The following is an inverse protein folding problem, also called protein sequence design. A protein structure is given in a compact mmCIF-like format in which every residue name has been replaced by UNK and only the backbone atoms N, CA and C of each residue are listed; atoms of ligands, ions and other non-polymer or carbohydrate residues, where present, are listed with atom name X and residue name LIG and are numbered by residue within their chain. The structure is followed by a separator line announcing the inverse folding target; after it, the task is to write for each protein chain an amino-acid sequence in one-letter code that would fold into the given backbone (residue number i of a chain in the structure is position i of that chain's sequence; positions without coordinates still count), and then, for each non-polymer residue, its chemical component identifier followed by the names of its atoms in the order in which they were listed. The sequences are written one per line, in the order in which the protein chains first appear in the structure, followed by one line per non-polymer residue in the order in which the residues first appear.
data_IF_204050693337
#
_entry.id   IF_204050693337
#
_cell.length_a   1.000
_cell.length_b   1.000
_cell.length_c   1.000
_cell.angle_alpha   90.00
_cell.angle_beta   90.00
_cell.angle_gamma   90.00
#
_symmetry.space_group_name_H-M   'P 1'
#
loop_
_entity.id
_entity.type
_entity.pdbx_description
1 polymer ?
#
# COMPACT_ATOMS: atom_id res chain seq x y z
N UNK A 1 31.62 12.70 -7.08
CA UNK A 1 31.56 11.75 -6.64
C UNK A 1 30.35 11.13 -6.66
N UNK A 2 29.80 9.64 -7.61
CA UNK A 2 28.68 9.42 -7.32
C UNK A 2 27.70 8.98 -6.40
N UNK A 3 29.01 9.18 -5.13
CA UNK A 3 27.94 8.59 -3.68
C UNK A 3 27.02 10.05 -2.75
N UNK A 4 27.82 11.16 -3.49
CA UNK A 4 27.39 12.44 -2.55
C UNK A 4 25.84 12.54 -2.96
N UNK A 5 25.23 12.58 -4.31
CA UNK A 5 24.32 12.97 -4.93
C UNK A 5 23.09 11.56 -4.09
N UNK A 6 23.55 10.77 -3.91
CA UNK A 6 22.68 9.98 -3.15
C UNK A 6 22.44 9.72 -1.74
N UNK A 7 23.20 10.32 -1.14
CA UNK A 7 23.04 11.16 0.39
C UNK A 7 21.80 12.16 0.75
N UNK A 8 22.05 12.93 -0.41
CA UNK A 8 20.67 13.98 -0.26
C UNK A 8 19.41 13.40 -0.91
N UNK A 9 19.79 12.37 -1.59
CA UNK A 9 18.72 12.19 -2.12
C UNK A 9 17.53 11.01 -0.58
N UNK A 10 18.39 9.91 -0.02
CA UNK A 10 17.60 9.89 1.04
C UNK A 10 16.86 11.06 2.23
N UNK A 11 18.03 12.28 2.08
CA UNK A 11 17.36 13.27 3.06
C UNK A 11 16.32 14.02 2.19
N UNK A 12 16.06 14.00 0.98
CA UNK A 12 14.81 14.47 0.26
C UNK A 12 14.15 13.85 0.47
N UNK A 13 13.98 12.52 0.44
CA UNK A 13 12.55 11.43 0.70
C UNK A 13 12.30 11.62 1.98
N UNK A 14 12.97 11.41 3.01
CA UNK A 14 12.44 11.61 4.09
C UNK A 14 12.19 13.21 4.15
N UNK A 15 12.58 14.49 3.52
CA UNK A 15 12.43 15.53 4.01
C UNK A 15 10.88 16.05 3.11
N UNK A 16 10.58 15.34 1.99
CA UNK A 16 9.28 15.15 1.21
C UNK A 16 8.10 14.81 1.99
N UNK A 17 8.37 13.46 2.80
CA UNK A 17 7.04 12.82 3.41
C UNK A 17 6.98 13.80 4.75
N UNK A 18 7.95 14.50 5.72
CA UNK A 18 8.18 15.22 6.69
C UNK A 18 7.37 17.01 6.66
N UNK A 19 8.09 17.33 5.26
CA UNK A 19 7.28 18.78 4.51
C UNK A 19 6.24 19.09 4.00
N UNK A 20 5.48 17.48 3.23
CA UNK A 20 4.02 18.15 3.16
C UNK A 20 3.30 17.99 3.95
N UNK A 21 3.31 18.52 4.96
CA UNK A 21 2.80 18.92 6.44
C UNK A 21 2.88 20.34 6.66
N UNK A 22 3.48 20.84 6.05
CA UNK A 22 3.87 22.23 6.18
C UNK A 22 3.94 23.28 4.94
N UNK A 23 2.85 23.65 4.56
CA UNK A 23 2.15 24.69 4.25
C UNK A 23 1.01 24.96 3.67
N UNK A 24 0.87 26.10 3.86
CA UNK A 24 -0.46 26.52 2.82
C UNK A 24 -1.57 27.35 3.54
N UNK A 25 -1.31 28.51 4.12
CA UNK A 25 -1.84 29.83 4.84
C UNK A 25 -3.14 30.48 3.16
N UNK A 26 -4.20 30.95 3.87
CA UNK A 26 -4.80 32.30 3.14
C UNK A 26 -5.16 33.16 4.33
N UNK A 27 -5.21 34.73 3.56
CA UNK A 27 -5.56 35.64 4.40
C UNK A 27 -6.55 36.01 4.45
N UNK A 28 -6.96 36.79 5.85
CA UNK A 28 -7.97 37.58 5.96
C UNK A 28 -7.49 38.96 6.52
N UNK A 29 -8.23 40.39 6.16
CA UNK A 29 -7.85 41.37 6.28
C UNK A 29 -8.59 41.50 7.89
N UNK A 30 -8.43 42.42 8.66
CA UNK A 30 -8.54 42.71 10.11
C UNK A 30 -9.80 43.57 10.34
N UNK A 31 -10.36 43.78 11.89
CA UNK A 31 -11.08 44.39 12.24
C UNK A 31 -10.34 45.14 13.95
N UNK A 32 -10.11 46.32 13.96
CA UNK A 32 -10.02 46.82 15.60
C UNK A 32 -10.12 46.14 17.28
N UNK A 33 -9.02 46.44 18.19
CA UNK A 33 -8.96 46.43 19.31
C UNK A 33 -9.85 46.60 19.99
N UNK A 34 -10.75 46.51 20.92
CA UNK A 34 -11.02 46.70 21.99
C UNK A 34 -12.11 45.76 22.68
N UNK A 35 -11.58 45.36 23.92
CA UNK A 35 -12.70 44.64 25.03
C UNK A 35 -11.73 43.53 25.35
N UNK A 36 -11.08 44.01 26.41
CA UNK A 36 -10.13 42.94 27.34
C UNK A 36 -10.46 41.93 28.76
N UNK A 37 -10.44 40.84 28.85
CA UNK A 37 -10.01 40.11 30.25
C UNK A 37 -10.93 39.75 30.80
N UNK A 38 -11.98 38.88 30.23
CA UNK A 38 -13.15 38.01 30.74
C UNK A 38 -13.54 37.37 29.71
N UNK A 39 -13.48 37.22 28.07
CA UNK A 39 -13.93 36.24 27.12
C UNK A 39 -12.28 35.88 26.76
N UNK A 40 -11.29 36.01 27.49
CA UNK A 40 -10.09 35.50 26.55
C UNK A 40 -9.70 34.13 26.75
N UNK A 41 -10.34 33.04 27.99
CA UNK A 41 -10.46 31.91 28.22
C UNK A 41 -11.06 31.01 27.53
N UNK A 42 -11.98 31.25 26.76
CA UNK A 42 -12.97 31.15 25.79
C UNK A 42 -12.88 31.07 24.23
N UNK A 43 -12.10 32.35 23.96
CA UNK A 43 -11.48 32.69 22.81
C UNK A 43 -10.74 31.86 22.28
N UNK A 44 -9.27 31.98 23.20
CA UNK A 44 -8.12 30.89 23.40
C UNK A 44 -8.79 29.60 22.73
N UNK A 45 -9.41 28.99 23.31
CA UNK A 45 -9.86 27.66 23.42
C UNK A 45 -10.68 27.44 21.77
N UNK A 46 -11.23 28.88 21.25
CA UNK A 46 -11.75 28.42 19.87
C UNK A 46 -11.00 28.71 19.02
N UNK A 47 -9.54 29.27 19.82
CA UNK A 47 -8.43 29.65 18.52
C UNK A 47 -7.64 28.02 18.33
N UNK A 48 -7.92 27.58 19.43
CA UNK A 48 -7.38 26.10 19.27
C UNK A 48 -8.15 24.89 18.83
N UNK A 49 -9.13 24.95 18.64
CA UNK A 49 -9.94 23.82 18.07
C UNK A 49 -8.99 23.51 16.45
N UNK A 50 -9.31 21.84 16.54
CA UNK A 50 -9.27 21.40 14.87
C UNK A 50 -10.09 21.94 13.95
N UNK A 51 -9.14 22.13 12.59
CA UNK A 51 -10.50 22.21 11.47
C UNK A 51 -11.02 20.96 11.68
N UNK A 52 -12.25 20.98 11.24
CA UNK A 52 -12.94 19.75 11.26
C UNK A 52 -13.70 18.91 9.88
N UNK A 53 -13.49 18.39 9.13
CA UNK A 53 -13.91 17.67 7.91
C UNK A 53 -15.34 17.25 8.06
N UNK A 54 -16.44 17.54 6.96
CA UNK A 54 -17.97 16.90 7.18
C UNK A 54 -17.75 15.75 7.77
N UNK A 55 -18.46 15.61 8.63
CA UNK A 55 -18.79 14.47 9.72
C UNK A 55 -18.00 13.96 10.53
N UNK A 56 -17.10 14.85 11.06
CA UNK A 56 -15.59 14.85 11.38
C UNK A 56 -16.90 15.48 13.31
N UNK A 57 -16.34 15.02 14.29
CA UNK A 57 -16.71 15.00 15.43
C UNK A 57 -15.96 15.12 16.48
N UNK A 58 -15.56 16.15 17.22
CA UNK A 58 -14.52 15.86 18.51
C UNK A 58 -15.33 15.10 19.61
N UNK A 59 -14.07 14.26 20.05
CA UNK A 59 -14.16 13.26 21.46
C UNK A 59 -14.09 14.12 22.63
N UNK A 60 -12.86 14.18 22.30
CA UNK A 60 -11.95 14.68 23.55
C UNK A 60 -11.21 15.98 23.49
N UNK A 61 -11.42 16.88 24.35
CA UNK A 61 -10.24 18.37 24.71
C UNK A 61 -9.92 18.48 25.56
N UNK A 62 -8.36 18.21 25.60
CA UNK A 62 -7.47 18.31 26.77
C UNK A 62 -6.31 19.32 26.53
N UNK A 63 -6.37 20.35 27.43
CA UNK A 63 -5.49 21.65 27.62
C UNK A 63 -4.00 20.98 28.46
N UNK A 64 -3.48 21.96 28.09
CA UNK A 64 -1.71 21.82 28.81
C UNK A 64 -1.66 20.39 28.57
N UNK A 65 -1.59 19.70 27.55
CA UNK A 65 -1.23 18.24 27.19
C UNK A 65 0.45 18.60 26.54
N UNK A 66 1.59 18.13 26.89
CA UNK A 66 2.96 18.19 26.20
C UNK A 66 2.58 17.50 25.38
N UNK A 67 3.55 17.61 24.13
CA UNK A 67 4.05 17.00 23.08
C UNK A 67 5.46 17.47 23.11
N UNK A 68 5.86 15.70 23.41
CA UNK A 68 7.53 15.55 23.68
C UNK A 68 8.08 15.77 22.06
N UNK A 69 8.41 16.59 21.51
CA UNK A 69 9.04 16.55 20.22
C UNK A 69 10.34 16.21 20.34
N UNK A 70 10.81 15.14 18.77
CA UNK A 70 12.24 14.89 19.55
C UNK A 70 12.76 16.06 18.52
N UNK A 71 12.50 16.59 17.77
CA UNK A 71 13.44 17.97 17.44
C UNK A 71 13.45 19.27 18.33
N UNK A 72 12.59 19.41 18.59
CA UNK A 72 12.40 21.08 19.17
C UNK A 72 12.13 20.84 21.10
N UNK A 73 12.23 19.46 21.58
CA UNK A 73 11.72 19.47 22.89
C UNK A 73 10.35 19.51 23.28
N UNK A 74 9.75 20.19 24.57
CA UNK A 74 8.26 19.99 25.08
C UNK A 74 7.51 20.88 24.47
N UNK A 75 6.91 20.66 24.24
CA UNK A 75 5.86 21.83 23.86
C UNK A 75 4.39 21.67 24.31
N UNK A 76 3.85 22.30 25.34
CA UNK A 76 2.35 22.30 26.00
C UNK A 76 1.68 23.12 24.82
N UNK A 77 0.20 22.47 24.82
CA UNK A 77 -0.77 22.80 23.74
C UNK A 77 -2.17 22.22 24.16
N UNK A 78 -2.75 22.40 23.41
CA UNK A 78 -4.55 21.87 23.13
C UNK A 78 -4.73 20.39 22.20
N UNK A 79 -4.64 19.31 23.21
CA UNK A 79 -4.83 18.37 22.42
C UNK A 79 -6.47 18.32 21.92
N UNK A 80 -6.98 18.12 20.79
CA UNK A 80 -8.09 17.22 20.30
C UNK A 80 -7.89 15.80 19.74
N UNK A 81 -8.78 14.58 20.03
CA UNK A 81 -9.20 14.09 19.49
C UNK A 81 -10.79 13.79 18.88
N UNK A 82 -11.08 13.08 17.39
CA UNK A 82 -12.14 13.67 17.10
C UNK A 82 -11.96 11.58 16.24
N UNK A 83 -13.22 11.42 15.86
CA UNK A 83 -13.19 10.58 15.19
C UNK A 83 -12.37 10.31 13.92
N UNK A 84 -11.65 10.99 13.47
CA UNK A 84 -10.66 11.06 12.12
C UNK A 84 -9.51 11.40 12.95
N UNK A 85 -9.17 12.17 13.34
CA UNK A 85 -7.82 12.71 13.49
C UNK A 85 -7.19 13.23 15.49
N UNK A 86 -6.07 12.98 15.46
CA UNK A 86 -5.34 13.36 16.81
C UNK A 86 -4.90 15.08 16.07
N UNK A 87 -4.73 16.26 16.73
CA UNK A 87 -4.31 17.28 16.73
C UNK A 87 -4.24 17.94 17.55
N UNK A 88 -2.81 18.23 17.43
CA UNK A 88 -2.37 19.51 18.87
C UNK A 88 -2.43 20.85 18.30
N UNK A 89 -2.16 21.80 19.03
CA UNK A 89 -1.98 22.98 18.44
C UNK A 89 -1.83 23.89 19.80
N UNK A 90 -0.66 24.75 19.91
CA UNK A 90 0.15 25.56 20.61
C UNK A 90 0.29 27.06 20.12
N UNK A 91 -0.33 27.85 20.52
CA UNK A 91 -0.18 29.54 20.21
C UNK A 91 0.67 30.07 20.70
N UNK A 92 1.60 29.39 21.70
CA UNK A 92 2.82 29.94 22.31
C UNK A 92 3.91 30.39 21.60
N UNK A 93 4.14 29.84 20.13
CA UNK A 93 4.82 30.02 18.64
C UNK A 93 4.04 30.58 17.57
N UNK A 94 4.46 31.43 16.89
CA UNK A 94 4.54 32.13 16.03
C UNK A 94 5.36 32.22 14.96
N UNK A 95 4.99 30.93 13.47
CA UNK A 95 3.69 30.78 13.40
C UNK A 95 3.25 29.15 15.24
N UNK A 96 2.18 29.65 14.79
CA UNK A 96 1.41 28.54 15.63
C UNK A 96 2.06 26.75 15.72
N UNK A 97 2.42 26.77 16.77
CA UNK A 97 2.97 24.75 16.56
C UNK A 97 1.68 23.84 16.40
N UNK A 98 1.86 23.27 15.17
CA UNK A 98 0.52 21.88 15.33
C UNK A 98 1.27 20.74 14.98
N UNK A 99 0.65 19.72 15.80
CA UNK A 99 0.69 18.30 14.91
C UNK A 99 -0.83 18.17 14.39
N UNK A 100 -0.94 17.46 13.42
CA UNK A 100 -2.35 16.94 12.32
C UNK A 100 -1.94 14.89 12.00
N UNK A 101 -2.77 14.35 13.22
CA UNK A 101 -2.29 13.30 12.72
C UNK A 101 -3.63 12.17 12.27
N UNK A 102 -3.99 11.93 11.32
CA UNK A 102 -4.77 10.49 10.78
C UNK A 102 -5.11 9.27 11.66
N UNK A 103 -5.96 9.16 12.65
CA UNK A 103 -6.09 8.21 13.50
C UNK A 103 -5.39 6.51 12.76
N UNK A 104 -6.22 6.33 11.72
CA UNK A 104 -5.79 5.36 10.39
C UNK A 104 -3.89 4.88 10.63
N UNK A 105 -3.28 6.34 10.86
CA UNK A 105 -2.00 5.70 10.50
C UNK A 105 -0.97 5.60 12.35
N UNK A 106 -2.47 5.28 12.96
CA UNK A 106 -1.89 4.80 14.61
C UNK A 106 -1.91 3.46 14.50
N UNK A 107 -0.65 3.20 14.96
CA UNK A 107 -0.20 1.48 14.76
C UNK A 107 -0.51 0.99 16.34
N UNK A 108 0.05 1.60 17.14
CA UNK A 108 0.19 1.29 18.39
C UNK A 108 -0.06 2.38 19.36
N UNK A 109 -0.94 2.31 20.71
CA UNK A 109 -1.02 3.07 21.75
C UNK A 109 -0.86 2.88 23.30
N UNK A 110 0.75 3.19 24.14
CA UNK A 110 1.27 2.58 24.94
C UNK A 110 1.12 3.56 25.82
N UNK A 111 0.62 2.99 27.26
CA UNK A 111 0.76 4.37 28.37
C UNK A 111 2.43 3.93 28.91
N UNK A 112 3.10 5.49 29.37
CA UNK A 112 4.46 5.21 29.68
C UNK A 112 4.34 6.20 30.96
N UNK A 113 5.59 5.58 31.61
CA UNK A 113 5.73 6.30 32.74
C UNK A 113 6.45 7.54 32.19
N UNK A 114 5.93 8.64 33.05
CA UNK A 114 6.91 10.61 32.17
C UNK A 114 7.47 10.53 33.75
N UNK A 115 8.99 10.49 34.05
CA UNK A 115 9.93 11.18 35.28
C UNK A 115 9.71 12.96 35.43
N UNK A 116 8.65 13.00 36.11
CA UNK A 116 8.15 14.44 36.68
C UNK A 116 8.47 14.35 38.10
N UNK A 117 9.43 15.17 38.57
CA UNK A 117 9.91 15.64 39.52
C UNK A 117 8.63 16.51 40.60
N UNK A 118 7.60 15.89 40.85
CA UNK A 118 6.68 16.27 42.27
C UNK A 118 5.15 16.21 41.72
N UNK A 119 5.14 16.41 40.16
CA UNK A 119 3.65 16.18 39.68
C UNK A 119 3.46 14.85 39.21
N UNK A 120 2.07 14.35 39.58
CA UNK A 120 1.29 13.61 39.09
C UNK A 120 1.04 13.18 37.50
N UNK A 121 2.20 12.71 36.16
CA UNK A 121 1.54 12.54 35.33
C UNK A 121 1.59 11.56 34.67
N UNK A 122 0.63 11.21 33.11
CA UNK A 122 0.51 10.33 32.72
C UNK A 122 1.27 10.42 31.53
N UNK A 123 1.88 9.59 30.94
CA UNK A 123 2.17 9.47 29.66
C UNK A 123 1.98 8.13 28.59
N UNK A 124 1.89 8.88 27.19
CA UNK A 124 1.56 7.81 25.74
C UNK A 124 2.42 7.92 24.99
N UNK A 125 2.82 7.58 24.23
CA UNK A 125 3.42 6.57 23.27
C UNK A 125 2.77 6.09 22.08
N UNK A 126 2.85 6.54 21.51
CA UNK A 126 1.77 6.63 20.34
C UNK A 126 2.97 6.29 18.78
N UNK A 127 2.68 4.64 18.62
CA UNK A 127 3.82 4.42 17.25
C UNK A 127 2.98 4.66 16.10
N UNK A 128 3.34 5.29 15.03
CA UNK A 128 2.74 5.13 13.72
C UNK A 128 3.19 4.56 12.56
N UNK A 129 2.43 4.42 11.47
CA UNK A 129 2.75 3.43 10.45
C UNK A 129 3.52 4.54 9.16
N UNK A 130 3.13 5.56 9.61
CA UNK A 130 3.95 6.70 8.69
C UNK A 130 5.60 7.18 9.15
N UNK A 131 6.30 6.22 9.77
CA UNK A 131 7.59 5.91 10.01
C UNK A 131 7.94 6.99 11.32
N UNK A 132 6.71 7.79 11.76
CA UNK A 132 6.86 8.25 13.37
C UNK A 132 6.56 7.72 14.58
N UNK A 133 7.08 8.20 15.71
CA UNK A 133 6.89 7.97 16.74
C UNK A 133 6.61 9.38 17.76
N UNK A 134 5.22 9.45 18.46
CA UNK A 134 4.83 10.74 19.07
C UNK A 134 5.08 9.93 20.88
N UNK A 135 4.92 11.01 21.46
CA UNK A 135 4.90 10.97 23.16
C UNK A 135 3.90 12.03 23.52
N UNK A 136 3.02 11.72 24.40
CA UNK A 136 2.40 12.84 24.99
C UNK A 136 2.31 12.72 26.85
N UNK A 137 3.01 14.12 27.37
CA UNK A 137 2.26 13.96 29.17
C UNK A 137 1.37 14.78 28.95
N UNK A 138 0.74 14.36 30.03
CA UNK A 138 -0.35 15.09 30.69
C UNK A 138 -0.87 14.87 32.29
N UNK A 139 -1.68 15.74 33.01
CA UNK A 139 -1.87 15.57 34.54
C UNK A 139 -2.73 14.01 34.24
N UNK A 140 -2.52 13.34 35.95
CA UNK A 140 -3.61 12.70 35.81
C UNK A 140 -4.69 12.74 35.89
N UNK A 141 -5.25 13.65 36.22
CA UNK A 141 -6.88 14.42 36.48
C UNK A 141 -7.00 14.76 35.29
N UNK A 142 -6.39 15.17 34.15
CA UNK A 142 -7.08 15.42 33.03
C UNK A 142 -7.40 13.11 32.18
N UNK A 143 -6.60 12.73 32.97
CA UNK A 143 -6.62 11.15 32.29
C UNK A 143 -8.29 10.82 33.07
N UNK A 144 -8.20 10.59 34.24
CA UNK A 144 -9.30 10.56 35.31
C UNK A 144 -10.85 11.13 34.49
N UNK A 145 -10.52 12.68 34.16
CA UNK A 145 -11.44 13.42 33.61
C UNK A 145 -12.00 13.12 32.52
N UNK A 146 -11.35 13.00 31.23
CA UNK A 146 -11.68 12.98 29.99
C UNK A 146 -11.58 11.85 29.04
N UNK A 147 -10.90 10.96 30.26
CA UNK A 147 -10.17 9.31 29.21
C UNK A 147 -9.18 9.23 28.55
N UNK A 148 -8.70 9.85 28.12
CA UNK A 148 -7.67 10.58 26.66
C UNK A 148 -7.20 9.33 26.61
N UNK A 149 -6.69 8.14 26.87
CA UNK A 149 -5.93 7.19 26.50
C UNK A 149 -7.13 6.31 25.65
N UNK A 150 -8.05 5.81 26.33
CA UNK A 150 -9.54 5.12 26.08
C UNK A 150 -9.89 5.34 24.64
N UNK A 151 -10.30 6.98 24.87
CA UNK A 151 -10.73 7.42 23.22
C UNK A 151 -9.58 7.47 22.62
N UNK A 152 -8.82 7.87 22.09
CA UNK A 152 -7.40 7.70 21.46
C UNK A 152 -7.66 6.29 21.13
N UNK A 153 -7.18 5.46 21.95
CA UNK A 153 -7.54 3.90 21.18
C UNK A 153 -8.79 3.22 20.60
N UNK A 154 -10.10 3.64 21.30
CA UNK A 154 -10.70 3.70 20.85
C UNK A 154 -11.44 3.45 19.36
N UNK A 155 -11.00 5.40 19.34
CA UNK A 155 -11.28 6.22 18.00
C UNK A 155 -10.17 5.45 16.76
N UNK A 156 -8.64 5.10 17.29
CA UNK A 156 -7.88 4.90 16.79
C UNK A 156 -8.14 3.10 15.80
N UNK A 157 -8.65 2.71 16.59
CA UNK A 157 -9.07 1.06 16.19
C UNK A 157 -10.38 0.46 16.13
N UNK A 158 -11.39 1.51 15.39
CA UNK A 158 -12.44 1.51 15.21
C UNK A 158 -12.88 -0.21 14.90
N UNK A 159 -12.23 -0.79 14.03
CA UNK A 159 -12.78 -2.15 13.87
C UNK A 159 -12.79 -3.30 14.81
N UNK A 160 -11.73 -2.78 15.98
CA UNK A 160 -11.92 -3.29 17.04
C UNK A 160 -12.70 -3.13 18.14
N UNK A 161 -13.39 -1.95 18.02
CA UNK A 161 -13.90 -1.63 18.88
C UNK A 161 -15.70 -1.59 18.42
N UNK A 162 -15.93 -2.10 17.65
CA UNK A 162 -16.99 -2.64 16.38
C UNK A 162 -17.67 -1.13 16.25
N UNK A 163 -16.86 0.20 15.89
CA UNK A 163 -17.03 1.02 15.54
C UNK A 163 -17.02 1.69 13.86
N UNK A 164 -17.62 2.12 13.22
CA UNK A 164 -17.23 2.55 11.81
C UNK A 164 -15.67 3.24 10.99
N UNK A 165 -15.18 2.92 10.35
CA UNK A 165 -14.30 3.51 10.06
C UNK A 165 -14.57 5.00 9.44
N UNK A 166 -13.95 5.66 9.93
CA UNK A 166 -14.59 7.76 9.18
C UNK A 166 -14.79 7.50 8.03
N UNK A 167 -14.57 6.85 7.08
CA UNK A 167 -14.99 6.79 5.52
C UNK A 167 -16.17 6.75 5.65
N UNK A 168 -16.74 5.81 5.95
CA UNK A 168 -18.69 5.58 6.05
C UNK A 168 -19.34 7.23 7.23
N UNK A 169 -18.36 8.17 7.55
CA UNK A 169 -18.94 9.47 8.43
C UNK A 169 -18.48 10.24 7.79
N UNK A 170 -17.54 10.69 6.73
CA UNK A 170 -16.94 11.36 5.54
C UNK A 170 -18.19 11.59 4.91
N UNK A 171 -18.13 13.01 4.65
CA UNK A 171 -19.62 13.70 3.77
C UNK A 171 -18.81 14.81 3.21
N UNK A 172 -17.84 15.11 2.89
CA UNK A 172 -17.00 15.99 1.81
C UNK A 172 -17.79 15.49 0.39
N UNK A 173 -17.86 16.74 -0.34
CA UNK A 173 -18.14 16.61 -1.57
C UNK A 173 -17.26 17.02 -2.82
N UNK A 174 -17.32 16.09 -3.90
CA UNK A 174 -16.20 16.44 -4.96
C UNK A 174 -16.87 16.56 -6.12
N UNK A 175 -16.18 17.30 -6.89
CA UNK A 175 -16.77 17.79 -8.32
C UNK A 175 -16.73 16.75 -9.15
N UNK A 176 -15.85 15.66 -9.22
CA UNK A 176 -15.07 14.51 -9.43
C UNK A 176 -15.57 13.58 -8.90
N UNK A 177 -16.55 12.43 -9.50
CA UNK A 177 -16.48 11.12 -8.05
C UNK A 177 -15.56 10.02 -9.11
N UNK A 178 -14.48 10.12 -7.96
CA UNK A 178 -13.32 9.07 -8.12
C UNK A 178 -14.09 7.68 -8.79
N UNK A 179 -15.20 7.21 -8.01
CA UNK A 179 -15.47 5.93 -8.00
C UNK A 179 -16.02 5.80 -9.86
N UNK A 180 -15.97 6.54 -10.39
CA UNK A 180 -15.94 6.38 -11.96
C UNK A 180 -14.69 6.32 -12.81
N UNK A 181 -13.79 6.49 -12.04
CA UNK A 181 -12.27 6.74 -12.58
C UNK A 181 -12.09 5.05 -13.40
N UNK A 182 -12.41 4.29 -13.29
CA UNK A 182 -12.16 2.83 -13.21
C UNK A 182 -13.43 2.09 -13.92
N UNK A 183 -13.47 2.29 -15.29
CA UNK A 183 -14.64 0.91 -16.15
C UNK A 183 -13.87 -0.41 -17.01
N UNK A 184 -14.05 -1.23 -15.83
CA UNK A 184 -13.24 -2.36 -16.94
C UNK A 184 -13.53 -3.00 -18.59
N UNK A 185 -14.32 -2.87 -18.74
CA UNK A 185 -15.07 -2.59 -20.10
C UNK A 185 -14.24 -1.49 -20.79
N UNK A 186 -14.39 -0.33 -20.31
CA UNK A 186 -13.58 0.38 -21.30
C UNK A 186 -11.86 0.78 -21.54
N UNK A 187 -11.55 0.24 -20.26
CA UNK A 187 -9.94 -0.10 -20.26
C UNK A 187 -9.72 -1.31 -21.42
N UNK A 188 -10.43 -2.08 -21.23
CA UNK A 188 -10.21 -3.75 -21.99
C UNK A 188 -10.66 -3.16 -23.31
N UNK A 189 -11.14 -2.01 -23.83
CA UNK A 189 -11.39 -1.50 -25.16
C UNK A 189 -10.50 -0.62 -25.49
N UNK A 190 -9.57 0.21 -24.53
CA UNK A 190 -8.82 0.86 -24.83
C UNK A 190 -7.71 0.06 -25.45
N UNK A 191 -7.06 -1.00 -24.76
CA UNK A 191 -6.08 -2.24 -25.38
C UNK A 191 -6.50 -2.59 -26.12
N UNK A 192 -7.53 -2.67 -27.15
CA UNK A 192 -8.39 -3.09 -28.22
C UNK A 192 -8.95 -4.45 -28.02
N UNK A 193 -9.31 -4.90 -27.02
CA UNK A 193 -10.26 -6.39 -26.41
C UNK A 193 -11.80 -6.13 -26.45
N UNK A 194 -12.35 -6.88 -26.73
CA UNK A 194 -12.16 -8.01 -27.13
C UNK A 194 -11.53 -7.69 -28.85
N UNK A 195 -10.71 -9.26 -29.12
CA UNK A 195 -10.00 -9.39 -30.46
C UNK A 195 -10.30 -10.62 -30.96
N UNK A 196 -9.58 -11.12 -32.00
CA UNK A 196 -9.87 -12.55 -32.32
C UNK A 196 -9.44 -13.88 -31.45
N UNK A 197 -8.11 -13.57 -30.58
CA UNK A 197 -7.51 -14.37 -29.96
C UNK A 197 -7.84 -14.05 -28.07
N UNK A 198 -8.48 -12.84 -27.64
CA UNK A 198 -9.30 -12.79 -26.32
C UNK A 198 -10.17 -12.35 -26.34
N UNK A 199 -11.42 -13.28 -25.35
CA UNK A 199 -12.74 -12.32 -25.03
C UNK A 199 -12.69 -12.01 -23.62
N UNK A 200 -13.48 -11.04 -23.41
CA UNK A 200 -14.10 -10.66 -22.26
C UNK A 200 -15.53 -11.88 -21.38
N UNK A 201 -15.12 -12.57 -20.67
CA UNK A 201 -15.52 -13.24 -20.08
C UNK A 201 -16.33 -13.01 -18.65
N UNK A 202 -17.49 -13.79 -18.78
CA UNK A 202 -18.28 -13.45 -17.28
C UNK A 202 -18.35 -14.04 -16.63
N UNK A 203 -18.31 -15.07 -16.94
CA UNK A 203 -17.91 -16.57 -15.92
C UNK A 203 -17.55 -16.15 -14.53
N UNK A 204 -17.09 -14.69 -14.36
CA UNK A 204 -16.88 -14.67 -12.91
C UNK A 204 -17.67 -13.48 -12.32
N UNK A 205 -18.61 -13.53 -12.70
CA UNK A 205 -20.00 -12.24 -12.65
C UNK A 205 -20.54 -11.84 -10.67
N UNK A 206 -20.48 -13.31 -10.60
CA UNK A 206 -21.12 -13.43 -9.51
C UNK A 206 -19.99 -13.89 -8.45
N UNK A 207 -18.66 -13.98 -8.66
CA UNK A 207 -17.31 -14.25 -8.06
C UNK A 207 -17.72 -15.65 -7.20
N UNK A 208 -18.23 -16.68 -8.20
CA UNK A 208 -18.33 -17.95 -8.12
C UNK A 208 -16.93 -18.64 -8.58
N UNK A 209 -16.22 -18.19 -9.85
CA UNK A 209 -15.26 -19.27 -10.45
C UNK A 209 -13.87 -18.25 -9.14
N UNK A 210 -14.13 -17.27 -8.76
CA UNK A 210 -12.82 -16.59 -7.92
C UNK A 210 -13.20 -15.11 -7.37
N UNK A 211 -13.90 -15.59 -5.96
CA UNK A 211 -13.72 -14.38 -5.03
C UNK A 211 -13.16 -13.34 -4.99
N UNK A 212 -11.61 -13.41 -5.09
CA UNK A 212 -10.95 -12.31 -4.78
C UNK A 212 -10.48 -12.08 -6.17
N UNK A 213 -10.95 -12.27 -7.36
CA UNK A 213 -10.86 -11.45 -8.69
C UNK A 213 -12.09 -10.63 -9.03
N UNK A 214 -11.53 -10.00 -9.94
CA UNK A 214 -12.63 -9.18 -10.40
C UNK A 214 -13.76 -9.89 -11.37
N UNK A 215 -15.14 -8.99 -11.24
CA UNK A 215 -16.25 -9.49 -11.80
C UNK A 215 -15.78 -10.08 -13.48
N UNK A 216 -14.97 -9.54 -14.04
CA UNK A 216 -15.03 -9.62 -15.42
C UNK A 216 -13.67 -9.62 -15.51
N UNK A 217 -13.11 -10.82 -16.86
CA UNK A 217 -12.27 -11.48 -16.81
C UNK A 217 -12.05 -11.53 -18.34
N UNK A 218 -10.53 -11.26 -18.85
CA UNK A 218 -10.36 -10.98 -20.59
C UNK A 218 -9.69 -12.83 -20.20
N UNK A 219 -9.88 -13.47 -20.78
CA UNK A 219 -9.33 -15.23 -21.39
C UNK A 219 -9.32 -15.35 -23.10
N UNK A 220 -8.36 -16.83 -22.96
CA UNK A 220 -8.08 -17.24 -24.92
C UNK A 220 -9.91 -16.93 -25.20
N UNK A 221 -10.04 -16.46 -26.21
CA UNK A 221 -11.37 -17.01 -26.98
C UNK A 221 -11.69 -18.59 -27.44
N UNK A 222 -11.00 -19.04 -27.53
CA UNK A 222 -11.12 -20.85 -27.81
C UNK A 222 -11.16 -21.39 -26.28
N UNK A 223 -11.08 -20.96 -25.34
CA UNK A 223 -10.95 -21.57 -23.63
C UNK A 223 -12.69 -21.58 -23.51
N UNK A 224 -13.06 -23.34 -23.17
CA UNK A 224 -14.47 -23.72 -22.74
C UNK A 224 -14.34 -23.17 -21.33
N UNK A 225 -16.16 -22.72 -20.45
CA UNK A 225 -16.00 -22.28 -19.32
C UNK A 225 -15.94 -23.07 -18.17
N UNK A 226 -16.10 -24.56 -18.92
CA UNK A 226 -15.62 -26.22 -18.37
C UNK A 226 -14.52 -26.06 -17.80
N UNK A 227 -13.74 -26.14 -19.01
CA UNK A 227 -12.07 -25.99 -19.10
C UNK A 227 -11.56 -24.92 -17.70
N UNK A 228 -11.55 -24.22 -18.01
CA UNK A 228 -11.66 -22.69 -17.35
C UNK A 228 -11.92 -23.19 -15.77
N UNK A 229 -13.01 -23.70 -15.08
CA UNK A 229 -13.48 -24.23 -14.28
C UNK A 229 -12.40 -25.43 -13.74
N UNK A 230 -11.86 -26.07 -14.35
CA UNK A 230 -10.53 -26.86 -13.61
C UNK A 230 -9.43 -26.14 -13.79
N UNK A 231 -8.75 -25.16 -14.87
CA UNK A 231 -8.04 -24.98 -14.76
C UNK A 231 -8.14 -23.35 -12.85
N UNK A 232 -9.61 -23.07 -12.64
CA UNK A 232 -9.11 -22.28 -11.36
C UNK A 232 -9.22 -23.59 -10.05
N UNK A 233 -9.75 -24.98 -10.57
CA UNK A 233 -9.58 -25.78 -9.23
C UNK A 233 -8.18 -26.44 -9.19
N UNK A 234 -7.08 -25.78 -10.07
CA UNK A 234 -5.70 -26.19 -10.28
C UNK A 234 -4.87 -24.95 -9.30
N UNK A 235 -5.48 -24.12 -10.29
CA UNK A 235 -4.46 -22.58 -9.34
C UNK A 235 -4.95 -22.17 -8.04
N UNK A 236 -4.10 -21.79 -7.13
CA UNK A 236 -4.33 -21.57 -5.79
C UNK A 236 -5.70 -20.46 -5.89
N UNK A 237 -6.16 -20.48 -4.77
CA UNK A 237 -7.72 -19.60 -4.65
C UNK A 237 -8.74 -19.44 -5.89
N UNK A 238 -9.04 -20.29 -6.88
CA UNK A 238 -8.97 -20.15 -8.07
C UNK A 238 -8.62 -19.29 -8.91
N UNK A 239 -7.45 -18.64 -8.84
CA UNK A 239 -6.72 -17.33 -9.70
C UNK A 239 -6.18 -17.78 -10.73
N UNK A 240 -6.93 -18.50 -11.60
CA UNK A 240 -6.38 -18.48 -12.99
C UNK A 240 -5.82 -17.45 -13.56
N UNK A 241 -4.98 -17.74 -14.68
CA UNK A 241 -4.06 -16.92 -15.83
C UNK A 241 -5.27 -16.09 -16.59
N UNK A 242 -4.80 -14.51 -16.14
CA UNK A 242 -6.23 -13.98 -16.41
C UNK A 242 -5.24 -12.45 -17.67
N UNK A 243 -5.83 -11.98 -18.28
CA UNK A 243 -5.02 -10.88 -19.02
C UNK A 243 -5.25 -9.59 -18.29
N UNK A 244 -3.85 -9.17 -18.05
CA UNK A 244 -3.43 -7.72 -17.11
C UNK A 244 -3.01 -6.66 -18.68
N UNK A 245 -2.52 -7.22 -19.63
CA UNK A 245 -1.97 -6.05 -20.66
C UNK A 245 -1.75 -7.01 -21.98
N UNK A 246 -2.28 -6.07 -22.89
CA UNK A 246 -1.34 -6.24 -24.15
C UNK A 246 -0.45 -5.73 -25.39
N UNK A 247 0.46 -6.07 -25.70
CA UNK A 247 0.94 -5.06 -26.63
C UNK A 247 0.06 -4.49 -27.90
N UNK A 248 0.11 -3.49 -28.28
CA UNK A 248 -1.06 -2.84 -29.43
C UNK A 248 -0.21 -3.78 -30.45
N UNK A 249 0.82 -3.97 -31.13
CA UNK A 249 1.41 -4.06 -32.02
C UNK A 249 1.50 -5.48 -32.07
N UNK A 250 2.23 -6.15 -31.26
CA UNK A 250 2.92 -7.73 -31.23
C UNK A 250 2.03 -8.20 -30.74
N UNK A 251 1.23 -8.23 -29.91
CA UNK A 251 -0.08 -8.86 -29.49
C UNK A 251 0.98 -9.63 -28.24
N UNK A 252 1.49 -9.48 -28.18
CA UNK A 252 2.67 -10.23 -26.62
C UNK A 252 1.92 -9.76 -25.51
N UNK A 253 1.17 -10.51 -24.09
CA UNK A 253 0.72 -10.33 -23.32
C UNK A 253 1.21 -10.60 -21.76
N UNK A 254 0.62 -9.60 -20.68
CA UNK A 254 1.09 -10.02 -19.35
C UNK A 254 -0.17 -10.81 -19.49
N UNK A 255 -0.25 -11.60 -18.67
CA UNK A 255 -1.06 -12.63 -17.89
C UNK A 255 -0.47 -12.84 -16.66
N UNK A 256 -1.77 -12.58 -15.57
CA UNK A 256 -1.20 -12.92 -14.00
C UNK A 256 -2.10 -13.86 -13.33
N UNK A 257 -1.84 -14.87 -12.69
CA UNK A 257 -2.33 -15.79 -11.97
C UNK A 257 -1.96 -16.17 -10.43
N UNK A 258 -2.26 -16.88 -9.54
CA UNK A 258 -1.54 -17.91 -8.57
C UNK A 258 -0.90 -18.55 -8.83
N UNK A 259 0.09 -19.54 -7.96
CA UNK A 259 0.59 -20.41 -8.30
C UNK A 259 -0.36 -21.97 -8.69
N UNK A 260 0.03 -22.91 -9.34
CA UNK A 260 -0.60 -24.07 -9.66
C UNK A 260 -0.19 -24.89 -8.59
N UNK A 261 -1.16 -25.82 -8.21
CA UNK A 261 -1.62 -26.75 -6.84
C UNK A 261 -1.03 -28.28 -7.24
N UNK A 262 0.38 -28.12 -7.60
CA UNK A 262 1.34 -28.98 -8.19
C UNK A 262 1.40 -30.30 -6.74
N UNK A 263 1.70 -29.82 -6.00
CA UNK A 263 2.09 -30.34 -4.78
C UNK A 263 3.43 -31.60 -4.42
N UNK A 264 3.35 -32.27 -3.83
CA UNK A 264 4.55 -33.24 -3.54
C UNK A 264 4.32 -34.29 -4.61
N UNK A 265 3.35 -34.77 -5.50
CA UNK A 265 3.38 -35.99 -5.99
C UNK A 265 3.35 -35.14 -7.77
N UNK A 266 3.56 -34.31 -7.79
CA UNK A 266 3.86 -33.72 -9.20
C UNK A 266 2.68 -33.90 -10.08
N UNK A 267 1.42 -33.13 -9.53
CA UNK A 267 -0.02 -33.59 -9.83
C UNK A 267 0.10 -32.22 -11.03
N UNK A 268 -0.39 -32.84 -12.22
CA UNK A 268 -0.46 -32.54 -13.54
C UNK A 268 -2.35 -32.12 -13.73
N UNK A 269 -2.80 -30.79 -14.39
CA UNK A 269 -3.78 -30.34 -14.71
C UNK A 269 -3.89 -30.41 -16.37
N UNK A 270 -4.43 -31.21 -17.14
CA UNK A 270 -4.23 -30.93 -18.82
C UNK A 270 -4.93 -29.89 -19.08
N UNK A 271 -6.12 -29.08 -18.39
CA UNK A 271 -6.47 -28.12 -19.12
C UNK A 271 -5.94 -26.67 -18.49
N UNK A 272 -4.60 -26.80 -17.52
CA UNK A 272 -4.63 -25.71 -17.21
C UNK A 272 -2.79 -25.35 -18.15
N UNK A 273 -2.29 -26.93 -18.62
CA UNK A 273 -1.34 -26.86 -19.69
C UNK A 273 -1.83 -26.56 -21.28
N UNK A 274 -2.75 -26.67 -21.49
CA UNK A 274 -3.72 -26.73 -22.83
C UNK A 274 -3.96 -25.10 -22.64
N UNK A 275 -4.56 -24.64 -21.15
CA UNK A 275 -4.65 -23.00 -21.32
C UNK A 275 -3.22 -21.83 -21.53
N UNK A 276 -2.50 -22.15 -20.80
CA UNK A 276 -0.83 -22.14 -21.17
C UNK A 276 -0.82 -21.25 -22.42
N UNK A 277 -0.66 -23.51 -23.26
CA UNK A 277 -0.87 -22.97 -24.81
C UNK A 277 -1.37 -22.71 -25.40
N UNK A 278 -2.56 -22.04 -25.25
CA UNK A 278 -3.81 -21.17 -25.74
C UNK A 278 -3.35 -19.69 -25.94
N UNK A 279 -2.92 -19.10 -24.43
CA UNK A 279 -2.09 -18.05 -24.25
C UNK A 279 -0.71 -17.83 -25.20
N UNK A 280 0.23 -18.69 -25.51
CA UNK A 280 1.20 -18.65 -25.99
C UNK A 280 0.41 -18.60 -27.72
N UNK A 281 -0.42 -19.38 -27.91
CA UNK A 281 -0.66 -19.89 -29.45
C UNK A 281 -1.08 -18.04 -29.89
N UNK A 282 -2.15 -17.56 -29.06
CA UNK A 282 -2.50 -16.81 -29.04
C UNK A 282 -1.50 -15.45 -29.73
N UNK A 283 0.07 -15.27 -29.41
CA UNK A 283 0.73 -14.29 -29.91
C UNK A 283 1.24 -15.07 -31.06
N UNK A 284 1.32 -14.80 -32.20
CA UNK A 284 1.68 -15.36 -33.64
C UNK A 284 3.38 -14.83 -33.66
N UNK A 285 3.96 -13.90 -32.67
CA UNK A 285 5.59 -14.11 -32.91
C UNK A 285 6.62 -14.61 -31.97
N UNK A 286 5.83 -15.40 -31.03
CA UNK A 286 6.78 -16.43 -30.48
C UNK A 286 6.22 -17.73 -29.88
N UNK A 287 7.39 -18.74 -29.95
CA UNK A 287 6.61 -20.30 -29.92
C UNK A 287 7.47 -20.50 -28.43
N UNK A 288 7.56 -19.33 -27.57
CA UNK A 288 7.54 -19.66 -26.46
C UNK A 288 6.64 -18.70 -25.64
N UNK A 289 6.40 -19.33 -24.21
CA UNK A 289 5.89 -18.50 -23.26
C UNK A 289 6.79 -18.04 -22.10
N UNK A 290 7.06 -17.07 -21.42
CA UNK A 290 7.96 -17.01 -20.10
C UNK A 290 7.05 -16.73 -18.69
N UNK A 291 7.54 -17.54 -17.87
CA UNK A 291 6.51 -18.00 -16.76
C UNK A 291 7.14 -16.88 -15.83
N UNK A 292 7.13 -15.58 -15.15
CA UNK A 292 7.87 -14.89 -13.95
C UNK A 292 7.18 -15.41 -12.62
N UNK A 293 8.25 -16.91 -11.70
CA UNK A 293 7.22 -16.71 -10.63
C UNK A 293 8.34 -15.62 -9.75
N UNK A 294 7.65 -14.80 -9.14
CA UNK A 294 8.16 -13.62 -8.13
C UNK A 294 9.26 -14.34 -7.21
N UNK A 295 8.84 -15.50 -6.56
CA UNK A 295 9.14 -15.73 -5.37
C UNK A 295 10.73 -16.51 -5.49
N UNK A 296 11.38 -16.87 -4.58
CA UNK A 296 13.00 -17.44 -4.31
C UNK A 296 12.71 -19.04 -5.04
N UNK A 297 13.02 -19.27 -5.55
CA UNK A 297 13.42 -21.00 -5.93
C UNK A 297 12.92 -21.79 -4.67
N UNK A 298 13.42 -21.68 -3.43
CA UNK A 298 13.53 -22.57 -2.20
C UNK A 298 12.21 -22.52 -2.17
N UNK A 299 11.37 -21.51 -1.90
CA UNK A 299 10.30 -20.51 -1.30
C UNK A 299 9.17 -21.80 -1.94
N UNK A 300 9.53 -21.64 -3.66
CA UNK A 300 8.81 -22.46 -4.34
C UNK A 300 8.87 -23.51 -4.15
N UNK A 301 9.28 -24.47 -4.00
CA UNK A 301 10.13 -25.61 -3.60
C UNK A 301 9.25 -26.44 -1.94
N UNK A 302 9.25 -25.14 -1.02
CA UNK A 302 8.65 -25.43 -0.20
C UNK A 302 7.10 -24.85 -0.26
N UNK A 303 6.79 -24.42 -0.75
CA UNK A 303 5.05 -24.59 -1.81
C UNK A 303 4.58 -25.58 -2.04
N UNK A 304 5.34 -25.89 -3.19
CA UNK A 304 5.31 -27.57 -3.63
C UNK A 304 5.13 -28.54 -2.99
N UNK A 305 5.96 -28.59 -1.51
CA UNK A 305 6.03 -29.89 -0.06
C UNK A 305 4.58 -29.38 0.32
N UNK A 306 4.44 -28.15 0.12
CA UNK A 306 2.73 -28.09 1.05
C UNK A 306 1.30 -28.14 0.01
N UNK A 307 1.08 -28.13 -1.16
CA UNK A 307 0.24 -28.46 -1.78
C UNK A 307 0.32 -27.66 -3.52
N UNK A 308 1.43 -26.36 -3.19
CA UNK A 308 1.32 -25.96 -4.09
C UNK A 308 1.99 -25.78 -5.21
N UNK A 309 3.18 -25.09 -6.06
CA UNK A 309 4.32 -25.66 -6.73
C UNK A 309 4.26 -24.50 -7.50
N UNK A 310 4.97 -24.53 -9.14
CA UNK A 310 5.49 -24.15 -10.06
C UNK A 310 5.47 -24.89 -11.30
N UNK A 311 5.21 -24.55 -12.45
CA UNK A 311 5.27 -25.43 -13.84
C UNK A 311 6.78 -25.86 -14.46
N UNK A 312 6.27 -27.26 -14.30
CA UNK A 312 7.67 -27.88 -14.55
C UNK A 312 8.26 -27.89 -16.30
N UNK A 313 9.06 -27.86 -16.75
CA UNK A 313 9.18 -27.83 -18.09
C UNK A 313 9.36 -29.45 -18.97
N UNK A 314 8.85 -30.49 -17.79
CA UNK A 314 8.08 -31.78 -18.43
C UNK A 314 6.75 -31.78 -18.52
N UNK A 315 5.77 -30.82 -17.69
CA UNK A 315 4.74 -30.67 -17.64
C UNK A 315 4.11 -29.65 -18.87
N UNK A 316 4.80 -28.16 -18.80
CA UNK A 316 5.16 -27.14 -19.95
C UNK A 316 6.18 -27.39 -20.89
N UNK A 317 6.08 -27.77 -21.79
CA UNK A 317 7.50 -27.78 -22.43
C UNK A 317 7.93 -26.59 -23.53
N UNK A 318 6.73 -26.09 -23.37
CA UNK A 318 6.86 -24.53 -24.02
C UNK A 318 7.10 -23.64 -23.53
N UNK A 319 6.81 -23.60 -22.12
CA UNK A 319 7.42 -22.70 -20.88
C UNK A 319 8.67 -22.50 -20.60
N UNK A 320 8.73 -21.29 -20.44
CA UNK A 320 10.51 -20.90 -19.63
C UNK A 320 10.24 -20.50 -18.54
N UNK A 321 10.14 -21.05 -17.12
CA UNK A 321 9.88 -20.67 -15.56
C UNK A 321 11.65 -19.85 -14.97
N UNK A 322 11.19 -18.89 -14.74
CA UNK A 322 12.27 -17.64 -14.45
C UNK A 322 11.36 -17.39 -12.82
N UNK A 323 12.52 -17.44 -11.72
CA UNK A 323 12.46 -17.02 -10.50
C UNK A 323 12.95 -15.95 -10.69
N UNK A 324 12.16 -15.17 -9.64
CA UNK A 324 13.08 -13.46 -9.73
C UNK A 324 13.09 -13.24 -8.33
N UNK A 325 13.41 -14.40 -7.47
CA UNK A 325 13.65 -14.29 -6.38
C UNK A 325 13.31 -13.16 -5.19
N UNK A 326 11.69 -12.39 -5.41
CA UNK A 326 11.68 -11.76 -4.42
C UNK A 326 11.05 -12.11 -3.15
N UNK A 327 11.54 -11.56 -1.95
CA UNK A 327 10.81 -12.41 -0.72
C UNK A 327 9.51 -12.44 -0.53
N UNK A 328 9.11 -12.48 0.48
CA UNK A 328 7.45 -12.53 1.30
C UNK A 328 7.67 -11.19 1.92
N UNK A 329 5.89 -11.32 2.44
CA UNK A 329 5.37 -10.30 3.30
C UNK A 329 6.21 -9.90 4.51
N UNK A 330 6.83 -10.98 5.29
CA UNK A 330 7.58 -10.85 6.26
C UNK A 330 8.98 -10.18 6.70
N UNK A 331 9.87 -10.52 5.42
CA UNK A 331 10.95 -9.78 5.14
C UNK A 331 10.76 -8.20 4.75
N UNK A 332 9.68 -7.76 4.03
CA UNK A 332 9.33 -6.70 3.90
C UNK A 332 9.12 -5.92 4.51
N UNK A 333 8.16 -6.83 5.70
CA UNK A 333 7.93 -6.01 6.92
C UNK A 333 9.06 -5.61 7.58
N UNK A 334 9.97 -6.33 8.14
CA UNK A 334 10.95 -6.41 8.36
C UNK A 334 12.23 -5.47 8.25
N UNK A 335 12.35 -5.41 6.96
CA UNK A 335 13.09 -4.48 6.32
C UNK A 335 12.70 -2.98 6.67
N UNK A 336 11.22 -2.18 6.13
CA UNK A 336 10.41 -1.61 6.82
C UNK A 336 10.71 -0.99 7.88
N UNK A 337 10.64 -2.12 9.19
CA UNK A 337 10.70 -1.71 10.64
C UNK A 337 12.46 -1.32 11.33
N UNK A 338 13.13 -2.13 10.48
CA UNK A 338 14.76 -1.73 10.30
C UNK A 338 15.69 -0.12 10.05
N UNK A 339 14.24 0.20 8.82
CA UNK A 339 14.68 1.44 8.12
C UNK A 339 13.78 2.58 8.96
N UNK A 340 13.17 2.27 9.49
CA UNK A 340 12.50 2.98 10.66
C UNK A 340 13.35 3.63 11.41
N UNK A 341 14.43 2.41 12.15
CA UNK A 341 14.84 2.41 13.36
C UNK A 341 16.41 4.01 12.75
N UNK A 342 16.46 3.52 11.68
CA UNK A 342 18.04 4.26 11.49
C UNK A 342 17.21 5.84 10.98
N UNK A 343 16.29 6.39 10.73
CA UNK A 343 15.43 7.34 9.87
C UNK A 343 14.89 8.65 10.76
N UNK A 344 13.96 7.51 12.29
CA UNK A 344 13.46 8.47 12.88
C UNK A 344 14.17 8.24 14.72
N UNK A 345 14.26 9.02 15.34
CA UNK A 345 14.09 10.29 14.77
C UNK A 345 15.45 11.43 14.13
N UNK A 346 16.46 10.71 14.87
CA UNK A 346 17.68 11.20 14.40
C UNK A 346 18.74 10.13 14.09
N UNK A 347 19.23 10.70 12.71
CA UNK A 347 19.97 9.87 11.76
C UNK A 347 21.50 9.71 11.85
N UNK A 348 22.08 8.59 11.81
CA UNK A 348 23.28 8.51 12.18
C UNK A 348 24.25 8.59 11.20
N UNK A 349 24.51 10.03 10.75
CA UNK A 349 25.53 10.25 9.75
C UNK A 349 26.40 9.98 9.32
N UNK A 350 27.35 9.39 10.25
CA UNK A 350 28.93 8.61 9.99
C UNK A 350 28.52 7.16 9.36
N UNK A 351 27.09 6.62 10.01
CA UNK A 351 27.44 5.14 9.47
C UNK A 351 26.13 5.14 8.81
N UNK A 352 25.32 6.29 8.22
CA UNK A 352 24.07 6.25 7.01
C UNK A 352 24.36 5.31 5.88
N UNK A 353 25.15 5.17 5.33
CA UNK A 353 25.45 3.81 4.10
C UNK A 353 25.22 2.66 4.48
N UNK A 354 25.73 2.10 5.82
CA UNK A 354 26.20 0.77 6.36
C UNK A 354 24.93 0.71 7.33
N UNK A 355 23.97 1.60 7.58
CA UNK A 355 22.91 1.22 8.09
C UNK A 355 21.88 1.41 7.50
N UNK A 356 21.35 1.74 6.45
CA UNK A 356 20.37 1.75 5.06
C UNK A 356 20.75 0.09 4.59
N UNK A 357 22.07 0.22 4.10
CA UNK A 357 22.34 -1.37 3.15
C UNK A 357 21.94 -2.89 4.71
N UNK A 358 22.36 -2.42 6.03
CA UNK A 358 21.58 -3.53 6.94
C UNK A 358 19.71 -3.42 6.32
N UNK A 359 18.99 -2.47 6.29
CA UNK A 359 18.09 -2.76 5.98
C UNK A 359 17.39 -3.79 4.72
N UNK A 360 18.09 -3.74 3.93
CA UNK A 360 17.94 -4.00 2.48
C UNK A 360 16.98 -3.61 2.09
N UNK A 361 16.24 -2.33 2.47
CA UNK A 361 15.46 -2.05 1.74
C UNK A 361 15.23 -1.47 0.33
N UNK A 362 16.68 -0.82 -0.54
CA UNK A 362 16.86 -0.10 -1.45
C UNK A 362 17.29 -1.55 -2.43
N UNK A 363 17.90 -2.65 -1.17
CA UNK A 363 18.24 -4.16 -2.50
C UNK A 363 16.40 -5.00 -2.85
N UNK A 364 15.46 -4.79 -2.10
CA UNK A 364 14.55 -5.40 -2.44
C UNK A 364 13.36 -4.13 -3.39
N UNK A 365 13.70 -3.11 -3.52
CA UNK A 365 13.18 -1.95 -4.23
C UNK A 365 13.98 -2.38 -6.01
N UNK A 366 15.05 -2.55 -5.82
CA UNK A 366 15.62 -2.48 -6.82
C UNK A 366 15.40 -4.32 -7.48
N UNK A 367 15.27 -5.37 -6.32
CA UNK A 367 15.00 -6.55 -7.09
C UNK A 367 13.35 -6.40 -7.81
N UNK A 368 12.54 -5.71 -7.25
CA UNK A 368 11.34 -5.48 -7.86
C UNK A 368 10.52 -4.52 -9.13
N UNK A 369 11.94 -3.74 -9.02
CA UNK A 369 12.28 -3.19 -10.20
C UNK A 369 12.76 -3.83 -11.44
N UNK A 370 13.92 -4.76 -11.44
CA UNK A 370 14.91 -5.62 -12.09
C UNK A 370 13.69 -6.77 -12.35
N UNK A 371 13.09 -6.97 -11.96
CA UNK A 371 12.12 -8.02 -11.99
C UNK A 371 10.86 -7.55 -12.86
N UNK A 372 10.52 -6.31 -13.00
CA UNK A 372 9.45 -5.42 -13.40
C UNK A 372 10.00 -5.35 -15.35
N UNK A 373 11.37 -4.57 -15.25
CA UNK A 373 12.40 -4.44 -16.25
C UNK A 373 12.40 -6.01 -16.98
N UNK A 374 12.67 -6.63 -16.49
CA UNK A 374 12.57 -8.15 -17.30
C UNK A 374 11.07 -8.54 -17.93
N UNK A 375 10.12 -8.23 -17.32
CA UNK A 375 8.84 -8.48 -17.68
C UNK A 375 8.60 -7.62 -18.79
N UNK A 376 8.76 -6.55 -18.81
CA UNK A 376 8.76 -5.34 -20.15
C UNK A 376 9.77 -5.57 -21.33
N UNK A 377 10.74 -6.09 -20.54
CA UNK A 377 11.95 -6.25 -21.79
C UNK A 377 11.18 -8.36 -22.70
N UNK A 378 10.72 -8.98 -21.90
CA UNK A 378 10.16 -9.93 -22.67
C UNK A 378 9.60 -9.43 -24.10
N UNK A 379 8.23 -8.13 -23.34
CA UNK A 379 7.17 -8.42 -24.00
C UNK A 379 7.90 -7.44 -24.82
N UNK A 380 8.66 -5.97 -24.66
CA UNK A 380 9.14 -5.10 -25.69
C UNK A 380 9.90 -5.71 -26.82
N UNK A 381 11.22 -6.00 -26.26
CA UNK A 381 11.84 -6.82 -26.85
C UNK A 381 12.06 -8.28 -27.58
N UNK A 382 11.46 -8.64 -26.73
CA UNK A 382 11.28 -9.84 -26.94
C UNK A 382 10.08 -11.02 -27.46
N UNK A 383 8.66 -10.12 -28.06
CA UNK A 383 7.33 -9.58 -28.10
C UNK A 383 6.78 -10.70 -27.88
N UNK A 384 7.50 -11.70 -26.46
CA UNK A 384 6.75 -12.98 -26.01
C UNK A 384 5.82 -12.65 -24.99
N UNK A 385 4.61 -13.06 -24.89
CA UNK A 385 3.72 -13.46 -23.83
C UNK A 385 4.46 -13.64 -22.68
N UNK A 386 4.09 -13.43 -21.56
CA UNK A 386 4.74 -13.99 -20.27
C UNK A 386 3.35 -13.92 -19.04
N UNK A 387 3.37 -14.92 -18.59
CA UNK A 387 2.38 -15.39 -17.47
C UNK A 387 3.33 -14.64 -15.65
N UNK A 388 2.73 -14.28 -15.12
CA UNK A 388 3.54 -13.70 -13.71
C UNK A 388 2.52 -14.13 -12.66
N UNK A 389 2.85 -14.86 -11.87
CA UNK A 389 2.56 -15.36 -10.69
C UNK A 389 3.68 -15.17 -9.40
N UNK A 390 3.06 -15.37 -8.07
CA UNK A 390 3.82 -15.62 -6.90
C UNK A 390 3.09 -17.57 -5.97
N UNK A 391 3.06 -16.94 -4.77
CA UNK A 391 1.77 -17.92 -3.89
C UNK A 391 0.61 -17.53 -4.50
N UNK A 392 0.30 -16.51 -3.77
CA UNK A 392 -1.41 -16.35 -3.89
C UNK A 392 -1.93 -15.43 -5.01
N UNK A 393 -0.94 -14.98 -5.93
CA UNK A 393 -1.19 -13.96 -7.02
C UNK A 393 -1.95 -12.15 -6.60
N UNK A 394 -1.47 -11.87 -5.33
CA UNK A 394 -2.40 -10.32 -5.20
C UNK A 394 -0.86 -9.79 -4.68
N UNK A 395 0.26 -10.27 -4.31
CA UNK A 395 1.02 -9.28 -3.57
C UNK A 395 2.03 -8.64 -4.70
N UNK A 396 3.00 -9.83 -4.65
CA UNK A 396 4.06 -9.70 -5.45
C UNK A 396 3.87 -9.13 -7.34
N UNK A 397 2.74 -10.38 -7.05
CA UNK A 397 2.10 -9.88 -8.63
C UNK A 397 1.52 -8.84 -9.20
N UNK A 398 0.99 -8.07 -8.27
CA UNK A 398 0.20 -6.76 -8.03
C UNK A 398 1.24 -5.76 -8.58
N UNK A 399 2.62 -6.02 -8.02
CA UNK A 399 3.76 -4.96 -7.83
C UNK A 399 4.67 -5.13 -9.56
N UNK A 400 4.67 -6.52 -9.51
CA UNK A 400 5.25 -6.89 -11.02
C UNK A 400 4.46 -6.30 -12.04
N UNK A 401 3.35 -6.72 -12.45
CA UNK A 401 2.59 -6.20 -13.39
C UNK A 401 2.21 -4.99 -13.93
N UNK A 402 1.53 -4.17 -12.57
CA UNK A 402 1.45 -2.65 -13.19
C UNK A 402 3.21 -2.16 -12.97
N UNK A 403 4.32 -1.96 -12.04
CA UNK A 403 5.22 -1.74 -12.72
C UNK A 403 5.98 -2.06 -14.19
N UNK A 404 5.54 -3.29 -14.66
CA UNK A 404 5.59 -3.43 -15.57
C UNK A 404 4.74 -2.67 -16.75
N UNK A 405 3.59 -2.78 -16.48
CA UNK A 405 2.66 -1.94 -17.38
C UNK A 405 3.02 -0.05 -17.54
N UNK A 406 3.31 0.13 -16.43
CA UNK A 406 4.00 1.64 -16.29
C UNK A 406 4.85 2.31 -17.29
N UNK A 407 6.13 0.75 -17.33
CA UNK A 407 7.34 0.91 -18.41
C UNK A 407 6.49 0.89 -19.83
N UNK A 408 5.42 0.02 -20.18
CA UNK A 408 5.18 -0.05 -21.39
C UNK A 408 4.09 0.65 -21.77
N UNK A 409 3.27 1.39 -21.37
CA UNK A 409 1.67 1.67 -21.26
C UNK A 409 2.03 3.08 -21.44
N UNK A 410 2.61 4.44 -21.56
CA UNK A 410 2.33 5.52 -21.21
C UNK A 410 0.80 5.93 -21.08
N UNK A 411 -0.27 5.05 -21.10
CA UNK A 411 -1.45 5.79 -21.04
C UNK A 411 -1.35 6.19 -19.09
N UNK A 412 -0.57 4.53 -18.31
CA UNK A 412 -0.73 4.58 -16.90
C UNK A 412 0.14 5.69 -16.08
N UNK A 413 1.02 6.06 -17.19
CA UNK A 413 1.88 7.29 -16.58
C UNK A 413 1.15 8.58 -16.67
N UNK A 414 -0.05 8.78 -16.94
CA UNK A 414 -1.25 9.95 -16.80
C UNK A 414 -1.53 10.00 -15.65
N UNK A 415 -2.21 11.05 -14.53
CA UNK A 415 -2.40 10.87 -13.37
C UNK A 415 -3.91 10.00 -13.18
N UNK A 416 -4.82 10.10 -14.53
CA UNK A 416 -5.95 9.49 -14.50
C UNK A 416 -5.41 7.76 -14.68
N UNK A 417 -4.59 7.62 -15.57
CA UNK A 417 -4.10 6.45 -16.09
C UNK A 417 -3.84 5.67 -14.64
N UNK A 418 -2.67 6.01 -14.12
CA UNK A 418 -2.43 5.74 -12.74
C UNK A 418 -3.66 5.57 -12.07
N UNK A 419 -4.31 6.43 -11.70
CA UNK A 419 -5.73 5.79 -10.98
C UNK A 419 -6.11 4.23 -11.40
N UNK A 420 -6.69 4.03 -12.77
CA UNK A 420 -7.01 3.38 -13.42
C UNK A 420 -5.92 1.93 -12.82
N UNK A 421 -5.02 2.31 -13.01
CA UNK A 421 -3.84 1.05 -12.88
C UNK A 421 -4.24 0.75 -11.46
N UNK A 422 -4.49 1.23 -10.39
CA UNK A 422 -4.26 0.90 -9.10
C UNK A 422 -5.60 -0.11 -8.89
N UNK A 423 -6.61 0.98 -8.93
CA UNK A 423 -8.41 0.42 -9.32
C UNK A 423 -8.16 -0.98 -10.15
N UNK A 424 -7.75 -1.39 -11.12
CA UNK A 424 -7.14 -2.38 -11.79
C UNK A 424 -6.10 -3.39 -11.44
N UNK A 425 -5.19 -2.98 -11.46
CA UNK A 425 -4.28 -4.18 -11.04
C UNK A 425 -4.09 -4.54 -9.21
N UNK A 426 -4.37 -3.30 -8.50
CA UNK A 426 -4.37 -3.78 -7.04
C UNK A 426 -5.75 -3.92 -6.27
N UNK A 427 -6.83 -3.22 -6.56
CA UNK A 427 -8.29 -3.14 -5.66
C UNK A 427 -8.69 -4.33 -7.11
N UNK A 428 -9.17 -4.29 -8.08
CA UNK A 428 -9.61 -5.06 -8.47
C UNK A 428 -9.70 -6.58 -8.55
N UNK A 429 -8.33 -6.56 -8.72
CA UNK A 429 -7.30 -7.82 -8.50
C UNK A 429 -7.08 -8.15 -7.21
N UNK A 430 -7.59 -8.06 -6.14
CA UNK A 430 -7.61 -8.07 -4.69
C UNK A 430 -6.73 -8.50 -3.70
N UNK A 431 -5.84 -7.39 -4.10
CA UNK A 431 -4.34 -7.03 -3.06
C UNK A 431 -5.55 -6.65 -1.80
N UNK A 432 -4.96 -6.75 -0.97
CA UNK A 432 -5.75 -7.54 0.74
C UNK A 432 -5.23 -6.32 1.47
N UNK A 433 -5.87 -5.13 1.30
CA UNK A 433 -5.21 -3.50 1.57
C UNK A 433 -5.76 -3.91 3.13
N UNK A 434 -7.42 -3.87 3.38
CA UNK A 434 -7.29 -3.90 4.79
C UNK A 434 -6.69 -4.73 5.80
N UNK A 435 -6.29 -6.06 5.22
CA UNK A 435 -5.31 -6.64 5.81
C UNK A 435 -3.98 -6.51 6.40
N UNK A 436 -3.61 -5.96 5.09
CA UNK A 436 -1.87 -5.63 4.85
C UNK A 436 -1.46 -4.03 5.63
N UNK A 437 -2.74 -3.35 6.01
CA UNK A 437 -2.52 -2.30 6.71
C UNK A 437 -3.03 -2.42 7.93
N UNK A 438 -4.03 -3.27 8.27
CA UNK A 438 -4.69 -3.26 9.02
C UNK A 438 -5.42 -2.32 9.67
N UNK A 439 -6.18 -1.98 8.82
CA UNK A 439 -7.47 -0.41 9.02
C UNK A 439 -8.63 -0.67 10.28
N UNK A 440 -8.21 0.24 11.53
CA UNK A 440 -8.40 0.09 12.80
C UNK A 440 -8.77 -0.49 13.17
N UNK A 441 -7.57 -1.78 13.17
CA UNK A 441 -7.89 -3.14 14.01
C UNK A 441 -6.21 -2.82 14.92
N UNK A 442 -6.30 -2.98 16.07
CA UNK A 442 -5.62 -2.76 17.15
C UNK A 442 -4.34 -4.03 17.41
N UNK A 443 -4.55 -5.02 16.87
CA UNK A 443 -3.07 -6.16 16.83
C UNK A 443 -2.53 -6.05 15.66
N UNK A 444 -1.62 -4.74 16.53
CA UNK A 444 -0.40 -4.34 15.96
C UNK A 444 1.01 -5.67 15.13
N UNK A 445 0.58 -6.72 15.64
CA UNK A 445 1.16 -7.60 15.55
C UNK A 445 1.57 -8.93 14.86
N UNK A 446 -0.09 -8.21 14.17
CA UNK A 446 -0.62 -9.74 13.11
C UNK A 446 0.66 -9.56 11.94
N UNK A 447 1.34 -11.13 11.71
CA UNK A 447 1.97 -11.16 10.54
C UNK A 447 2.00 -11.15 9.40
N UNK A 448 0.06 -10.80 9.03
CA UNK A 448 -0.48 -10.63 7.43
C UNK A 448 -0.16 -9.02 7.14
N UNK A 449 0.27 -8.26 8.42
CA UNK A 449 0.25 -6.59 8.31
C UNK A 449 1.88 -6.44 7.22
N UNK A 450 2.27 -5.85 6.02
CA UNK A 450 3.03 -5.36 5.36
C UNK A 450 3.06 -4.76 4.14
N UNK A 451 4.23 -3.68 3.87
CA UNK A 451 4.56 -2.87 3.29
C UNK A 451 4.82 -2.70 1.72
N UNK A 452 3.57 -4.16 1.69
CA UNK A 452 3.69 -4.21 -0.01
C UNK A 452 2.94 -3.13 -1.25
N UNK A 453 2.33 -2.32 -1.09
CA UNK A 453 1.86 -1.37 -1.62
C UNK A 453 2.38 0.16 -1.55
N UNK A 454 3.18 0.18 -0.58
CA UNK A 454 4.04 1.45 0.09
C UNK A 454 5.61 0.92 -0.64
N UNK A 455 6.20 -0.09 -1.41
CA UNK A 455 7.16 -0.62 -2.10
C UNK A 455 6.85 -0.29 -3.37
N UNK A 456 5.72 -0.48 -3.83
CA UNK A 456 5.39 -0.27 -5.32
C UNK A 456 5.55 1.20 -5.79
N UNK A 457 4.84 1.82 -4.61
CA UNK A 457 5.10 3.63 -4.83
C UNK A 457 6.18 4.21 -4.33
N UNK A 458 7.15 3.54 -3.74
CA UNK A 458 8.52 3.75 -4.03
C UNK A 458 9.10 3.29 -5.14
N UNK A 459 8.63 2.15 -5.67
CA UNK A 459 9.52 1.94 -6.92
C UNK A 459 9.01 2.60 -8.16
N UNK A 460 7.35 3.63 -8.24
CA UNK A 460 7.14 4.30 -9.08
C UNK A 460 7.70 5.66 -8.22
N UNK A 461 8.07 6.28 -7.58
CA UNK A 461 8.54 7.42 -7.19
C UNK A 461 10.23 7.03 -8.17
N UNK A 462 11.14 5.99 -7.75
CA UNK A 462 12.10 5.93 -8.48
C UNK A 462 12.11 6.00 -9.98
N UNK A 463 11.24 5.52 -10.82
CA UNK A 463 10.61 5.92 -11.82
C UNK A 463 10.97 7.54 -12.40
N UNK A 464 10.07 8.16 -11.50
CA UNK A 464 9.83 9.34 -11.63
C UNK A 464 11.10 10.26 -11.19
N UNK A 465 12.03 9.75 -10.61
CA UNK A 465 13.46 10.38 -10.57
C UNK A 465 14.53 9.85 -11.57
N UNK A 466 14.45 8.63 -12.23
CA UNK A 466 15.29 8.38 -13.53
C UNK A 466 14.85 9.32 -14.46
#
# INVERSE_FOLDING_TARGET
SPTGSHVEWCKQLIAATISSQISGSVPSEGVSRDYRALRDGNKLAQMEEAPLFPGESIKVIAKDVMYICPFMGAVSGTLTVTDFRMYIKSVERDPPFVVDVPLGVISRVEKIGVQSHGDNSCGIEIVCKDMRNMRLAYKQEEQNRLEIFENLVTRAFPVSNGLPLFAFSYKEKFAVNGWKVYDPMAEYKRQGLPNESWKISKINSTYELCDTYPATLVVPTSVKDDDLSKVAAFRAKGRVPVLSWIHPESQATITRCSQPSVGPNDKRCKEDEKYLQTIMDANAQSHKLIIFDARQNSVADTNKAKGGGYESESAYPNAELVFLEIHNIHVMRESLRKLKEIVYPTIDETRWLSNVDSTHWLEYIRMLLAGAVRIADKIESGKTSVVVHCSDGWDRTAQLTALAMLMLDSYYRTIKGFEVLIEKEWLSFGHRFAMRVGHGDDDHADADRSPIFLQFIDCVWQMTKQ
#
